data_IF_074581475898
#
_entry.id   IF_074581475898
#
_cell.length_a   1.000
_cell.length_b   1.000
_cell.length_c   1.000
_cell.angle_alpha   90.00
_cell.angle_beta   90.00
_cell.angle_gamma   90.00
#
_symmetry.space_group_name_H-M   'P 1'
#
loop_
_entity.id
_entity.type
_entity.pdbx_description
1 polymer ?
#
# COMPACT_ATOMS: atom_id res chain seq x y z
N UNK A 1 -9.67 22.28 -16.70
CA UNK A 1 -9.15 21.58 -17.51
C UNK A 1 -9.43 19.71 -16.45
N UNK A 2 -10.25 18.88 -16.96
CA UNK A 2 -10.31 17.69 -16.30
C UNK A 2 -8.44 17.56 -16.00
N UNK A 3 -8.05 16.78 -14.73
CA UNK A 3 -6.80 16.17 -14.49
C UNK A 3 -6.82 14.81 -15.72
N UNK A 4 -5.38 14.92 -16.52
CA UNK A 4 -5.53 13.67 -17.47
C UNK A 4 -5.16 12.23 -16.64
N UNK A 5 -6.47 11.43 -17.26
CA UNK A 5 -6.50 9.68 -16.83
C UNK A 5 -5.16 9.21 -16.46
N UNK A 6 -4.38 9.04 -15.74
CA UNK A 6 -3.39 7.98 -14.84
C UNK A 6 -4.00 6.31 -14.35
N UNK A 7 -3.36 5.17 -14.96
CA UNK A 7 -3.42 4.42 -14.50
C UNK A 7 -2.02 3.97 -14.42
N UNK A 8 -2.08 2.67 -13.75
CA UNK A 8 -0.83 1.66 -13.69
C UNK A 8 -1.02 0.19 -13.43
N UNK A 9 -0.29 -0.46 -14.14
CA UNK A 9 0.41 -1.98 -13.98
C UNK A 9 1.13 -2.04 -12.77
N UNK A 10 1.39 -2.20 -12.08
CA UNK A 10 1.96 -2.20 -10.61
C UNK A 10 2.65 -3.45 -9.85
N UNK A 11 3.63 -4.82 -10.71
CA UNK A 11 3.32 -6.01 -10.31
C UNK A 11 4.84 -6.25 -9.14
N UNK A 12 4.65 -6.93 -8.31
CA UNK A 12 5.65 -7.38 -7.47
C UNK A 12 7.04 -8.31 -8.78
N UNK A 13 7.66 -8.33 -8.32
CA UNK A 13 8.82 -8.93 -9.65
C UNK A 13 9.63 -10.51 -8.75
N UNK A 14 8.29 -11.58 -8.60
CA UNK A 14 8.14 -12.46 -7.73
C UNK A 14 8.59 -14.01 -8.60
N UNK A 15 8.30 -13.50 -9.83
CA UNK A 15 8.96 -14.80 -11.25
C UNK A 15 8.23 -14.88 -12.21
N UNK A 16 7.72 -15.76 -12.70
CA UNK A 16 6.83 -15.57 -13.84
C UNK A 16 5.68 -14.63 -14.01
N UNK A 17 4.85 -13.90 -14.78
CA UNK A 17 3.68 -13.17 -14.67
C UNK A 17 2.51 -13.80 -15.20
N UNK A 18 1.60 -14.06 -13.99
CA UNK A 18 0.71 -14.98 -14.09
C UNK A 18 -0.55 -14.40 -14.83
N UNK A 19 -1.22 -15.13 -15.81
CA UNK A 19 -2.68 -14.50 -16.90
C UNK A 19 -3.38 -13.39 -16.05
N UNK A 20 -3.48 -13.60 -14.75
CA UNK A 20 -4.23 -12.85 -14.08
C UNK A 20 -3.76 -11.50 -13.70
N UNK A 21 -2.38 -11.41 -13.73
CA UNK A 21 -1.99 -9.94 -13.38
C UNK A 21 -1.65 -9.50 -14.79
N UNK A 22 -1.33 -9.79 -15.82
CA UNK A 22 -1.48 -9.79 -17.47
C UNK A 22 -2.87 -8.64 -17.79
N UNK A 23 -4.54 -9.75 -17.35
CA UNK A 23 -5.27 -9.13 -17.52
C UNK A 23 -5.49 -7.89 -16.86
N UNK A 24 -5.34 -7.61 -15.53
CA UNK A 24 -5.30 -6.71 -14.76
C UNK A 24 -4.39 -5.13 -15.70
N UNK A 25 -3.44 -5.49 -16.46
CA UNK A 25 -2.64 -4.90 -16.64
C UNK A 25 -3.47 -4.28 -17.85
N UNK A 26 -3.79 -5.33 -18.70
CA UNK A 26 -4.79 -4.55 -19.47
C UNK A 26 -5.90 -3.90 -20.04
N UNK A 27 -6.51 -4.09 -18.25
CA UNK A 27 -7.65 -3.39 -18.18
C UNK A 27 -7.29 -1.71 -17.92
N UNK A 28 -6.38 -1.79 -17.26
CA UNK A 28 -5.81 -0.34 -16.95
C UNK A 28 -4.92 -0.15 -17.57
N UNK A 29 -4.29 -0.55 -19.32
CA UNK A 29 -4.06 0.24 -20.24
C UNK A 29 -5.38 0.86 -21.15
N UNK A 30 -6.05 -0.25 -21.09
CA UNK A 30 -7.52 -0.22 -21.88
C UNK A 30 -8.01 1.64 -21.60
N UNK A 31 -8.60 1.48 -20.02
CA UNK A 31 -8.90 2.98 -19.57
C UNK A 31 -7.96 4.01 -19.76
N UNK A 32 -6.96 4.12 -19.60
CA UNK A 32 -5.56 4.91 -20.07
C UNK A 32 -5.87 5.13 -21.43
N UNK A 33 -5.84 4.37 -22.47
CA UNK A 33 -5.44 4.85 -23.95
C UNK A 33 -7.12 5.21 -24.23
N UNK A 34 -8.14 4.80 -23.90
CA UNK A 34 -9.39 5.15 -24.49
C UNK A 34 -9.62 6.41 -23.89
N UNK A 35 -9.32 7.06 -22.52
CA UNK A 35 -9.16 8.59 -22.25
C UNK A 35 -8.31 9.26 -22.81
N UNK A 36 -7.42 8.95 -23.36
CA UNK A 36 -6.10 9.46 -23.73
C UNK A 36 -5.14 10.17 -23.05
N UNK A 37 -5.00 8.71 -21.75
CA UNK A 37 -4.30 9.22 -20.75
C UNK A 37 -2.95 8.25 -20.57
N UNK A 38 -2.14 8.24 -19.37
CA UNK A 38 -1.03 7.23 -19.30
C UNK A 38 -1.16 6.59 -18.58
N UNK A 39 -0.47 5.57 -18.76
CA UNK A 39 -0.28 3.49 -18.23
C UNK A 39 0.77 3.76 -18.23
N UNK A 40 0.98 3.52 -16.56
CA UNK A 40 2.36 3.46 -15.91
C UNK A 40 2.47 2.12 -15.52
N UNK A 41 4.37 1.62 -15.82
CA UNK A 41 4.80 0.33 -15.17
C UNK A 41 5.55 0.52 -13.47
N UNK A 42 4.58 0.61 -12.77
CA UNK A 42 5.78 0.70 -11.48
C UNK A 42 5.85 -0.79 -11.10
N UNK A 43 7.34 -0.88 -10.57
CA UNK A 43 7.95 -2.18 -9.67
C UNK A 43 7.62 -1.94 -8.10
N UNK A 44 6.84 -3.37 -7.56
CA UNK A 44 6.49 -3.50 -6.15
C UNK A 44 7.46 -4.31 -5.50
N UNK A 45 8.09 -3.91 -5.43
CA UNK A 45 9.44 -4.86 -5.01
C UNK A 45 9.87 -4.87 -3.43
N UNK A 46 9.09 -4.66 -2.56
CA UNK A 46 8.79 -3.96 -0.96
C UNK A 46 8.89 -5.66 -0.10
N UNK A 47 8.80 -6.48 -0.62
CA UNK A 47 9.37 -8.11 -0.43
C UNK A 47 10.29 -8.51 -0.83
N UNK A 48 11.64 -8.24 -0.18
CA UNK A 48 12.76 -8.86 -0.80
C UNK A 48 13.33 -9.79 -1.14
N UNK A 49 12.83 -10.72 0.11
CA UNK A 49 12.87 -12.37 0.19
C UNK A 49 12.14 -12.85 -1.09
N UNK A 50 11.03 -11.93 -1.69
CA UNK A 50 10.50 -12.91 -2.99
C UNK A 50 10.93 -12.21 -3.89
N UNK A 51 11.72 -11.66 -4.13
CA UNK A 51 12.66 -10.83 -5.20
C UNK A 51 13.05 -12.38 -6.38
N UNK A 52 12.56 -12.06 -7.36
CA UNK A 52 13.72 -13.44 -8.25
C UNK A 52 14.56 -12.52 -9.04
N UNK A 53 15.49 -12.61 -9.55
CA UNK A 53 16.45 -12.14 -10.62
C UNK A 53 15.98 -12.42 -11.72
N UNK A 54 16.05 -11.21 -12.94
CA UNK A 54 15.21 -11.54 -13.87
C UNK A 54 13.85 -11.36 -14.47
N UNK A 55 13.14 -11.04 -12.98
CA UNK A 55 11.73 -11.22 -13.18
C UNK A 55 11.38 -9.70 -14.16
N UNK A 56 12.00 -8.28 -13.37
CA UNK A 56 11.66 -7.37 -14.58
C UNK A 56 12.15 -7.60 -16.10
N UNK A 57 12.75 -8.75 -16.22
CA UNK A 57 12.83 -8.44 -17.85
C UNK A 57 11.79 -9.65 -18.49
N UNK A 58 11.66 -10.25 -17.66
CA UNK A 58 9.96 -11.08 -17.79
C UNK A 58 8.83 -10.21 -18.03
N UNK A 59 8.50 -9.45 -17.19
CA UNK A 59 7.51 -8.19 -17.18
C UNK A 59 7.80 -6.95 -18.39
N UNK A 60 8.80 -6.97 -18.98
CA UNK A 60 8.96 -6.28 -19.74
C UNK A 60 8.35 -6.92 -21.35
N UNK A 61 9.14 -7.76 -21.43
CA UNK A 61 8.98 -8.91 -22.58
C UNK A 61 7.46 -9.59 -22.86
N UNK A 62 6.50 -9.43 -21.81
CA UNK A 62 5.49 -9.88 -21.87
C UNK A 62 4.62 -9.05 -22.11
N UNK A 63 4.67 -7.23 -21.74
CA UNK A 63 4.61 -6.48 -22.01
C UNK A 63 4.68 -6.50 -23.47
N UNK A 64 5.69 -6.02 -23.76
CA UNK A 64 5.92 -6.05 -25.17
C UNK A 64 5.28 -6.81 -26.71
N UNK A 65 5.22 -8.40 -25.97
CA UNK A 65 4.36 -9.54 -26.72
C UNK A 65 2.77 -9.09 -26.83
N UNK A 66 2.38 -8.81 -26.04
CA UNK A 66 0.99 -8.18 -25.46
C UNK A 66 0.78 -6.45 -25.91
N UNK A 67 1.65 -6.09 -26.83
CA UNK A 67 1.56 -4.99 -27.02
C UNK A 67 1.36 -3.67 -25.99
N UNK A 68 1.03 -4.19 -24.74
CA UNK A 68 0.85 -3.26 -23.19
C UNK A 68 2.09 -1.99 -23.09
N UNK A 69 1.88 -1.22 -24.07
CA UNK A 69 3.73 -0.31 -24.10
C UNK A 69 3.09 0.54 -23.21
N UNK A 70 3.72 0.57 -21.90
CA UNK A 70 3.47 2.17 -21.02
C UNK A 70 4.47 3.34 -21.29
N UNK A 71 3.72 4.38 -20.76
CA UNK A 71 4.25 5.64 -21.34
C UNK A 71 5.48 6.03 -20.23
N UNK A 72 5.24 5.81 -19.13
CA UNK A 72 6.34 5.86 -18.11
C UNK A 72 6.72 4.61 -17.28
N UNK A 73 7.57 4.41 -16.30
CA UNK A 73 7.93 3.40 -15.40
C UNK A 73 9.95 3.38 -15.50
N UNK A 74 10.14 2.59 -15.15
CA UNK A 74 11.67 2.44 -14.61
C UNK A 74 12.36 2.61 -15.85
N UNK A 75 12.18 2.52 -16.92
CA UNK A 75 13.14 2.31 -18.49
C UNK A 75 12.73 4.17 -18.94
N UNK A 76 11.62 4.39 -18.45
CA UNK A 76 11.03 5.77 -19.08
C UNK A 76 10.57 6.82 -18.23
N UNK A 77 11.27 7.38 -17.55
CA UNK A 77 10.97 8.70 -16.82
C UNK A 77 9.91 9.73 -17.19
N UNK A 78 9.04 9.76 -16.65
CA UNK A 78 7.96 10.47 -16.93
C UNK A 78 7.66 11.38 -16.38
N UNK A 79 8.54 11.84 -14.85
CA UNK A 79 8.99 12.85 -13.81
C UNK A 79 8.43 12.61 -12.70
N UNK A 80 8.22 11.26 -12.27
CA UNK A 80 7.26 10.91 -11.12
C UNK A 80 7.94 9.59 -10.82
N UNK A 81 9.56 9.65 -11.13
CA UNK A 81 10.23 8.27 -10.75
C UNK A 81 10.79 8.79 -9.26
N UNK A 82 11.62 7.82 -8.30
CA UNK A 82 11.87 6.28 -8.97
C UNK A 82 10.35 5.48 -9.02
N UNK A 83 10.36 4.91 -10.18
CA UNK A 83 9.19 3.74 -10.39
C UNK A 83 9.80 2.50 -10.14
N UNK A 84 10.36 2.45 -8.95
CA UNK A 84 10.28 1.06 -8.35
C UNK A 84 10.72 0.83 -6.66
N UNK A 85 9.97 0.54 -6.26
CA UNK A 85 9.75 0.81 -4.91
C UNK A 85 10.78 0.72 -3.86
N UNK A 86 12.01 -0.34 -3.99
CA UNK A 86 12.69 -0.37 -3.05
C UNK A 86 13.92 0.89 -3.24
N UNK A 87 13.89 1.35 -4.39
CA UNK A 87 14.97 2.76 -4.84
C UNK A 87 14.32 4.20 -3.97
N UNK A 88 12.70 3.71 -4.40
CA UNK A 88 12.18 5.06 -3.27
C UNK A 88 11.98 4.90 -1.28
N UNK A 89 12.07 3.59 -1.43
CA UNK A 89 12.77 3.24 0.31
C UNK A 89 13.60 3.98 0.64
N UNK A 90 14.70 3.89 -0.13
CA UNK A 90 16.11 4.26 -0.01
C UNK A 90 16.44 5.51 -0.10
N UNK A 91 15.11 5.98 -1.01
CA UNK A 91 15.56 7.54 -0.86
C UNK A 91 14.89 8.09 0.87
N UNK A 92 14.43 7.33 1.71
CA UNK A 92 14.46 7.86 2.70
C UNK A 92 12.58 8.29 2.51
N UNK A 93 11.73 8.06 1.34
CA UNK A 93 10.16 8.65 1.17
C UNK A 93 9.43 7.92 2.26
N UNK A 94 8.99 6.94 1.96
CA UNK A 94 8.09 5.94 3.02
C UNK A 94 7.89 6.72 4.79
N UNK A 95 9.52 6.34 5.26
CA UNK A 95 9.70 6.70 6.53
C UNK A 95 9.01 8.03 7.04
N UNK A 96 9.13 9.12 5.89
CA UNK A 96 9.11 10.69 5.85
C UNK A 96 7.29 10.11 6.11
N UNK A 97 6.87 10.07 5.25
CA UNK A 97 5.39 10.22 5.20
C UNK A 97 5.01 9.78 6.55
N UNK A 98 5.23 8.19 6.92
CA UNK A 98 5.12 7.59 8.03
C UNK A 98 5.21 8.47 9.26
N UNK A 99 6.33 8.98 9.43
CA UNK A 99 6.68 9.73 10.28
C UNK A 99 5.49 11.14 10.85
N UNK A 100 5.45 11.86 9.52
CA UNK A 100 4.08 12.57 9.39
C UNK A 100 2.79 12.13 9.90
N UNK A 101 2.45 10.67 9.37
CA UNK A 101 1.63 10.48 10.45
C UNK A 101 1.42 10.36 11.73
N UNK A 102 2.43 9.94 12.08
CA UNK A 102 2.80 9.99 13.83
C UNK A 102 2.25 11.22 14.50
N UNK A 103 3.28 11.86 13.67
CA UNK A 103 3.07 13.48 14.13
C UNK A 103 2.00 14.57 14.34
N UNK A 104 1.36 13.57 12.99
CA UNK A 104 -0.54 14.33 12.95
C UNK A 104 -1.09 13.51 13.97
N UNK A 105 -0.57 12.17 14.81
CA UNK A 105 -1.29 11.11 15.71
C UNK A 105 -2.44 10.31 15.56
N UNK A 106 -2.31 10.21 13.60
CA UNK A 106 -2.88 9.57 12.86
C UNK A 106 -2.58 7.75 12.93
N UNK A 107 -0.92 7.73 13.25
CA UNK A 107 -0.09 6.37 13.49
C UNK A 107 0.80 6.91 14.97
N UNK A 108 1.65 5.48 14.61
CA UNK A 108 2.01 5.29 16.34
C UNK A 108 3.24 4.19 16.02
N UNK A 109 4.58 4.78 16.61
CA UNK A 109 5.44 3.11 17.04
C UNK A 109 4.78 2.24 17.66
N UNK A 110 5.23 1.10 17.64
CA UNK A 110 4.73 -0.18 18.46
C UNK A 110 6.10 -1.19 18.25
N UNK A 111 5.98 -1.45 19.65
CA UNK A 111 7.09 -2.24 19.91
C UNK A 111 6.77 -3.69 20.68
N UNK A 112 5.45 -4.13 20.40
CA UNK A 112 5.35 -5.57 20.41
C UNK A 112 6.22 -6.44 19.83
N UNK A 113 6.34 -7.22 21.17
CA UNK A 113 7.30 -8.70 20.26
C UNK A 113 6.48 -9.53 19.84
N UNK A 114 7.06 -10.89 19.09
CA UNK A 114 6.10 -11.50 18.64
C UNK A 114 5.62 -12.54 19.52
N UNK A 115 6.02 -12.48 20.29
CA UNK A 115 4.82 -13.72 22.01
C UNK A 115 3.91 -12.75 22.61
N UNK A 116 4.18 -11.39 22.64
CA UNK A 116 3.20 -10.38 22.83
C UNK A 116 1.93 -10.38 21.83
N UNK A 117 2.44 -10.72 20.44
CA UNK A 117 1.28 -10.69 19.66
C UNK A 117 0.78 -11.78 18.99
N UNK A 118 0.98 -12.99 19.25
CA UNK A 118 0.75 -13.86 19.63
C UNK A 118 -0.67 -14.22 20.57
N UNK A 119 -0.31 -13.77 21.44
CA UNK A 119 -1.09 -13.73 22.51
C UNK A 119 -2.48 -13.06 22.61
N UNK A 120 -2.49 -12.44 21.50
CA UNK A 120 -3.68 -11.63 21.30
C UNK A 120 -4.54 -12.49 21.04
N UNK A 121 -6.02 -12.07 21.63
CA UNK A 121 -7.40 -12.87 21.50
C UNK A 121 -7.99 -12.73 19.75
N UNK A 122 -7.62 -14.03 19.34
CA UNK A 122 -8.19 -14.19 17.82
C UNK A 122 -10.01 -13.51 18.10
N UNK A 123 -10.22 -12.72 17.23
CA UNK A 123 -11.70 -12.63 17.32
C UNK A 123 -12.49 -13.30 15.99
N UNK A 124 -13.38 -13.82 16.32
CA UNK A 124 -14.45 -14.72 15.16
C UNK A 124 -15.20 -13.70 14.63
N UNK A 125 -15.22 -13.07 13.29
CA UNK A 125 -16.08 -12.31 12.77
C UNK A 125 -17.13 -13.27 12.61
N UNK A 126 -18.24 -12.31 12.66
CA UNK A 126 -19.56 -12.90 12.25
C UNK A 126 -19.86 -14.23 10.70
N UNK A 127 -18.60 -14.06 10.01
CA UNK A 127 -18.45 -14.20 8.84
C UNK A 127 -17.70 -16.23 9.35
N UNK A 128 -17.44 -16.28 10.42
CA UNK A 128 -16.47 -17.48 11.01
C UNK A 128 -14.73 -17.38 10.71
N UNK A 129 -14.78 -16.07 10.06
CA UNK A 129 -13.46 -15.75 9.68
C UNK A 129 -12.67 -15.49 11.30
N UNK A 130 -11.72 -15.60 11.35
CA UNK A 130 -10.41 -15.39 12.39
C UNK A 130 -10.06 -14.55 12.38
N UNK A 131 -10.10 -13.12 13.23
CA UNK A 131 -9.45 -11.92 12.60
C UNK A 131 -9.16 -11.54 13.86
N UNK A 132 -7.76 -11.74 13.99
CA UNK A 132 -6.86 -11.01 14.98
C UNK A 132 -6.65 -9.89 14.82
N UNK A 133 -6.99 -8.75 16.04
CA UNK A 133 -6.68 -7.18 16.05
C UNK A 133 -5.81 -6.93 16.89
N UNK A 134 -5.24 -6.17 16.25
CA UNK A 134 -3.94 -5.41 17.54
C UNK A 134 -4.86 -4.65 18.68
N UNK A 135 -4.39 -5.04 19.65
CA UNK A 135 -5.32 -3.97 21.12
C UNK A 135 -4.75 -2.23 21.01
N UNK A 136 -4.05 -1.85 20.29
CA UNK A 136 -3.34 -0.35 20.25
C UNK A 136 -2.65 -0.69 21.66
N UNK A 137 -1.76 -1.47 21.85
CA UNK A 137 -1.18 -0.96 23.53
C UNK A 137 -0.17 -0.12 23.53
N UNK A 138 0.45 -0.33 22.06
CA UNK A 138 1.54 0.98 21.82
C UNK A 138 0.90 2.47 21.89
N UNK A 139 -0.23 2.86 21.64
CA UNK A 139 -0.90 3.61 21.16
C UNK A 139 -0.91 4.50 22.70
N UNK A 140 -0.50 4.24 23.71
CA UNK A 140 -0.88 4.91 25.17
C UNK A 140 0.45 5.10 25.84
N UNK A 141 1.85 4.80 25.07
CA UNK A 141 2.89 4.98 25.20
C UNK A 141 3.21 6.69 25.09
N UNK A 142 3.67 7.46 26.28
CA UNK A 142 3.91 8.62 26.23
C UNK A 142 4.98 9.18 25.08
N UNK A 143 4.91 10.36 24.44
CA UNK A 143 6.37 11.10 23.65
C UNK A 143 7.39 10.16 24.69
N UNK A 144 7.92 10.55 25.89
CA UNK A 144 9.46 10.34 26.59
C UNK A 144 9.34 8.33 26.45
N UNK A 145 8.87 7.76 26.70
CA UNK A 145 8.62 6.45 26.47
C UNK A 145 8.91 5.75 24.97
N UNK A 146 8.09 6.08 24.28
CA UNK A 146 8.68 6.23 22.94
C UNK A 146 10.23 6.96 22.31
N UNK A 147 10.72 7.84 22.55
CA UNK A 147 12.04 8.32 22.36
C UNK A 147 13.07 7.28 23.12
N UNK A 148 12.57 6.91 24.42
CA UNK A 148 13.73 5.93 25.38
C UNK A 148 13.85 4.77 24.57
N UNK A 149 12.74 4.04 24.34
CA UNK A 149 12.72 2.76 23.46
C UNK A 149 13.52 2.58 21.91
N UNK A 150 12.87 4.03 21.31
CA UNK A 150 13.91 3.93 19.78
C UNK A 150 15.51 4.14 20.56
N UNK A 151 15.67 5.35 21.29
CA UNK A 151 17.06 5.07 22.12
C UNK A 151 18.40 4.03 22.43
N UNK A 152 17.19 3.17 23.30
CA UNK A 152 17.65 2.02 23.21
C UNK A 152 18.02 1.17 22.83
N UNK A 153 17.41 1.69 21.22
CA UNK A 153 17.85 0.01 19.97
C UNK A 153 16.57 -0.82 19.34
N UNK A 154 15.47 -0.41 20.44
CA UNK A 154 14.21 -1.97 20.50
C UNK A 154 13.73 -1.74 19.27
N UNK A 155 13.45 -2.88 18.33
CA UNK A 155 12.69 -3.40 17.33
C UNK A 155 11.54 -2.56 17.41
N UNK A 156 10.76 -1.94 16.34
CA UNK A 156 10.01 -1.09 16.20
C UNK A 156 9.12 -1.30 15.04
N UNK A 157 8.01 -1.26 14.80
CA UNK A 157 7.00 -1.04 13.21
C UNK A 157 6.58 0.43 13.75
N UNK A 158 6.06 0.51 12.48
CA UNK A 158 4.83 2.26 12.86
C UNK A 158 3.51 1.47 11.95
N UNK A 159 2.38 1.65 13.02
CA UNK A 159 1.24 1.30 12.59
C UNK A 159 0.15 2.40 12.38
N UNK A 160 -0.58 2.41 11.75
CA UNK A 160 -1.81 3.39 11.18
C UNK A 160 -2.74 3.23 12.87
N UNK A 161 -3.33 4.83 12.91
CA UNK A 161 -3.97 4.67 14.12
C UNK A 161 -5.79 5.07 13.38
N UNK A 162 -6.20 3.65 13.49
CA UNK A 162 -7.65 3.63 12.94
C UNK A 162 -8.58 3.89 13.78
N UNK A 163 -9.40 4.97 13.75
CA UNK A 163 -10.65 5.71 14.63
C UNK A 163 -11.35 3.83 15.31
N UNK A 164 -11.58 3.89 16.76
CA UNK A 164 -12.59 2.54 16.99
C UNK A 164 -13.95 2.93 16.39
N UNK A 165 -14.75 4.57 16.44
CA UNK A 165 -16.13 4.54 15.71
C UNK A 165 -15.98 5.32 14.61
N UNK A 166 -17.15 5.26 14.30
CA UNK A 166 -17.50 5.81 12.88
C UNK A 166 -17.53 4.83 11.61
N UNK A 167 -17.13 4.69 10.65
CA UNK A 167 -17.38 4.03 8.59
C UNK A 167 -16.59 4.71 8.45
N UNK A 168 -16.03 3.67 7.20
CA UNK A 168 -15.12 4.34 5.80
C UNK A 168 -15.88 3.88 4.92
N UNK A 169 -16.22 4.60 4.43
CA UNK A 169 -17.20 4.56 2.81
C UNK A 169 -16.13 4.76 1.98
N UNK A 170 -16.07 4.39 0.67
CA UNK A 170 -15.54 4.38 -0.79
C UNK A 170 -16.67 4.02 -1.57
N UNK A 171 -15.61 4.74 -2.79
CA UNK A 171 -16.72 4.30 -4.14
C UNK A 171 -15.68 3.32 -5.33
N UNK A 172 -17.08 2.56 -5.52
CA UNK A 172 -16.60 1.86 -6.54
C UNK A 172 -16.58 1.63 -7.60
N UNK A 173 -16.36 1.99 -9.13
CA UNK A 173 -17.18 1.79 -10.33
C UNK A 173 -17.71 1.02 -10.76
N UNK A 174 -17.84 -0.09 -10.24
CA UNK A 174 -18.59 -1.31 -10.47
C UNK A 174 -19.08 -1.62 -9.60
N UNK A 175 -18.88 -1.22 -7.77
CA UNK A 175 -20.22 -2.13 -7.16
C UNK A 175 -20.74 -1.49 -6.17
N UNK A 176 -20.16 0.39 -6.60
CA UNK A 176 -20.57 1.35 -5.69
C UNK A 176 -20.20 2.12 -4.83
N UNK A 177 -20.77 2.51 -4.14
CA UNK A 177 -20.59 2.89 -2.25
C UNK A 177 -20.27 1.61 -1.32
N UNK A 178 -19.68 1.34 -0.45
CA UNK A 178 -19.03 0.28 -0.20
C UNK A 178 -18.37 1.02 1.58
N UNK A 179 -19.23 0.41 2.56
CA UNK A 179 -19.14 1.16 3.65
C UNK A 179 -18.80 0.02 4.36
N UNK A 180 -17.83 0.30 5.82
CA UNK A 180 -16.91 -0.69 6.54
C UNK A 180 -16.82 0.00 7.71
N UNK A 181 -17.57 -0.32 9.45
CA UNK A 181 -17.20 -0.40 10.08
C UNK A 181 -15.83 0.04 10.74
N UNK A 182 -15.38 1.23 11.45
CA UNK A 182 -14.04 1.15 11.41
C UNK A 182 -13.33 0.26 12.58
N UNK A 183 -14.64 -0.11 13.47
CA UNK A 183 -14.15 -1.36 14.18
C UNK A 183 -13.59 -2.79 13.60
N UNK A 184 -13.95 -2.93 12.38
CA UNK A 184 -13.01 -3.96 11.43
C UNK A 184 -12.12 -3.75 11.18
N UNK A 185 -11.44 -2.54 11.10
CA UNK A 185 -10.30 -2.57 9.86
C UNK A 185 -9.09 -2.51 11.55
N UNK A 186 -7.95 -3.06 11.23
CA UNK A 186 -7.09 -2.96 12.00
C UNK A 186 -6.01 -2.19 11.79
N UNK A 187 -5.52 -2.00 12.55
CA UNK A 187 -4.46 -0.82 13.02
C UNK A 187 -3.04 -1.40 11.91
N UNK A 188 -2.81 -1.09 10.64
CA UNK A 188 -2.07 -2.18 9.65
C UNK A 188 -0.86 -2.01 10.17
N UNK A 189 0.17 -2.40 9.85
CA UNK A 189 1.62 -1.91 9.53
C UNK A 189 1.62 -1.25 8.60
N UNK A 190 2.08 0.41 8.57
CA UNK A 190 3.02 1.11 7.46
C UNK A 190 4.40 0.84 7.24
N UNK A 191 5.41 0.82 8.39
CA UNK A 191 6.58 0.40 8.28
C UNK A 191 6.97 -0.84 9.23
N UNK A 192 7.15 -1.64 8.18
CA UNK A 192 8.33 -2.52 9.00
C UNK A 192 9.24 -3.02 9.72
N UNK A 193 9.88 -3.78 10.82
CA UNK A 193 10.52 -3.67 11.46
C UNK A 193 12.21 -3.81 10.71
N UNK A 194 12.08 -4.12 9.69
CA UNK A 194 12.88 -3.87 8.39
C UNK A 194 13.18 -2.64 7.74
N UNK A 195 12.31 -2.09 8.02
CA UNK A 195 12.55 -0.46 7.72
C UNK A 195 11.76 -0.31 6.11
N UNK A 196 11.15 -1.48 5.69
CA UNK A 196 10.49 -1.11 4.28
C UNK A 196 8.96 -0.86 4.71
N UNK A 197 8.41 0.01 3.86
CA UNK A 197 6.98 -0.15 3.87
C UNK A 197 6.10 -1.60 3.61
N UNK A 198 5.14 -1.38 3.89
CA UNK A 198 4.19 -2.60 3.30
C UNK A 198 3.44 -2.49 2.68
N UNK A 199 3.47 -3.50 1.55
CA UNK A 199 2.75 -3.53 0.06
C UNK A 199 1.56 -2.15 0.12
N UNK A 200 0.88 -2.32 1.63
CA UNK A 200 -0.88 -1.51 1.52
C UNK A 200 -0.22 0.15 1.66
N UNK A 201 0.34 0.36 2.54
CA UNK A 201 1.29 1.75 2.41
C UNK A 201 2.15 2.15 1.36
N UNK A 202 2.88 1.72 0.91
CA UNK A 202 3.45 2.04 -0.32
C UNK A 202 2.60 2.33 -1.11
N UNK A 203 1.71 1.49 -1.97
CA UNK A 203 0.83 1.47 -2.90
C UNK A 203 0.25 2.94 -2.80
N UNK A 204 -0.50 3.76 -1.95
CA UNK A 204 -0.89 4.25 -1.31
C UNK A 204 -0.25 5.88 -1.66
N UNK A 205 1.18 5.96 -1.35
CA UNK A 205 1.77 6.75 -1.46
C UNK A 205 2.26 7.20 -2.67
N UNK A 206 2.70 6.04 -3.21
CA UNK A 206 2.80 6.13 -4.37
C UNK A 206 2.01 6.20 -5.55
N UNK A 207 0.36 5.80 -5.20
CA UNK A 207 -0.63 5.98 -6.65
C UNK A 207 -1.11 7.87 -6.03
N UNK A 208 -1.00 7.98 -5.16
CA UNK A 208 -1.17 9.72 -4.84
C UNK A 208 0.01 10.33 -5.42
N UNK A 209 0.91 10.58 -4.85
CA UNK A 209 2.54 10.88 -5.93
C UNK A 209 2.55 10.87 -6.98
N UNK A 210 2.24 9.94 -8.02
CA UNK A 210 2.10 9.75 -9.50
C UNK A 210 1.44 10.13 -10.09
N UNK A 211 0.34 10.49 -8.88
CA UNK A 211 -1.16 11.17 -9.84
C UNK A 211 -2.12 10.15 -10.13
N UNK A 212 -2.18 8.69 -9.68
CA UNK A 212 -3.10 7.78 -10.58
C UNK A 212 -4.65 7.85 -9.85
N UNK A 213 -5.26 7.98 -11.16
CA UNK A 213 -6.42 8.76 -11.27
C UNK A 213 -7.73 7.70 -10.81
N UNK A 214 -6.99 6.28 -11.18
CA UNK A 214 -8.09 5.62 -11.55
C UNK A 214 -7.07 4.31 -11.24
N UNK A 215 -7.30 3.26 -10.44
CA UNK A 215 -6.75 2.41 -9.69
C UNK A 215 -7.68 0.89 -9.83
N UNK A 216 -7.10 0.12 -10.99
CA UNK A 216 -7.58 -0.97 -11.34
C UNK A 216 -7.06 -2.33 -10.88
N UNK A 217 -8.00 -3.02 -9.75
CA UNK A 217 -7.60 -3.89 -9.23
C UNK A 217 -8.24 -5.53 -9.63
N UNK A 218 -8.06 -6.39 -8.89
CA UNK A 218 -9.41 -7.95 -8.73
C UNK A 218 -9.50 -7.43 -7.43
N UNK A 219 -11.34 -8.25 -7.23
CA UNK A 219 -11.94 -8.14 -6.06
C UNK A 219 -11.72 -8.62 -4.92
N UNK A 220 -10.32 -8.93 -4.90
CA UNK A 220 -10.34 -9.76 -4.00
C UNK A 220 -9.50 -8.33 -2.64
N UNK A 221 -9.52 -7.28 -3.47
CA UNK A 221 -8.67 -6.55 -2.54
C UNK A 221 -10.11 -5.35 -2.40
N UNK A 222 -11.05 -5.72 -2.09
CA UNK A 222 -11.81 -4.48 -1.94
C UNK A 222 -12.06 -4.77 -0.58
N UNK A 223 -11.56 -5.99 0.03
CA UNK A 223 -11.20 -5.57 1.81
C UNK A 223 -10.38 -4.83 2.61
N UNK A 224 -9.47 -4.22 1.44
CA UNK A 224 -8.49 -3.67 1.71
C UNK A 224 -8.56 -2.16 1.15
N UNK A 225 -9.40 -1.89 0.50
CA UNK A 225 -9.62 -0.48 -0.04
C UNK A 225 -10.40 0.24 0.96
N UNK A 226 -11.21 0.02 2.06
CA UNK A 226 -11.22 0.78 2.90
C UNK A 226 -10.00 1.17 3.66
N UNK A 227 -8.88 0.47 4.10
CA UNK A 227 -7.64 0.76 4.66
C UNK A 227 -6.88 1.83 4.12
N UNK A 228 -6.95 1.73 2.57
CA UNK A 228 -6.35 2.81 1.69
C UNK A 228 -6.95 3.94 1.79
N UNK A 229 -8.31 4.08 2.01
CA UNK A 229 -9.12 5.78 2.43
C UNK A 229 -8.65 6.47 3.35
N UNK A 230 -9.05 5.26 4.61
CA UNK A 230 -8.26 5.93 6.00
C UNK A 230 -6.93 6.52 5.97
N UNK A 231 -5.63 5.95 5.06
CA UNK A 231 -4.55 6.62 5.10
C UNK A 231 -4.84 7.93 3.98
N UNK A 232 -5.38 7.60 2.72
CA UNK A 232 -5.62 9.17 1.74
C UNK A 232 -6.39 10.02 2.80
N UNK A 233 -7.67 9.83 4.07
CA UNK A 233 -8.25 10.84 5.10
C UNK A 233 -7.02 11.37 6.13
N UNK A 234 -6.28 10.06 6.39
CA UNK A 234 -5.49 10.84 7.81
C UNK A 234 -4.64 11.97 6.73
N UNK A 235 -3.72 11.61 5.75
CA UNK A 235 -3.18 12.88 5.26
C UNK A 235 -3.82 13.82 4.48
N UNK A 236 -5.31 14.07 4.71
CA UNK A 236 -5.81 15.20 4.10
C UNK A 236 -5.98 14.80 2.86
N UNK A 237 -5.69 14.13 1.76
CA UNK A 237 -5.56 14.14 0.18
C UNK A 237 -6.79 13.72 -0.39
#
# INVERSE_FOLDING_TARGET
>A
MSKKVRTRFAPSPTGRMHVGNLRTALYAYLIAKHEGGDFLLRVEDTDQERFVEGALDIIYRTMEKTGLIHDEGPDKDGGYGPYVQSERNASGLYLKYAKQLVEQGDAYYCFCDKERLESLKTQVSEGGVEISVYDKHCLSLSKEEVEANLAAGKPWVIRLNVPNEGETTFHDEIYGDITVPNAELDDMILIKSDGFPTYNFANVIDDHLMEISHVVRGNEYLSSAPKYNRLYEAFGW
#
